data_IF_590103631956
#
_entry.id   IF_590103631956
#
_cell.length_a   1.000
_cell.length_b   1.000
_cell.length_c   1.000
_cell.angle_alpha   90.00
_cell.angle_beta   90.00
_cell.angle_gamma   90.00
#
_symmetry.space_group_name_H-M   'P 1'
#
loop_
_entity.id
_entity.type
_entity.pdbx_description
1 polymer ?
#
# COMPACT_ATOMS: atom_id res chain seq x y z
N UNK A 1 -16.44 -14.48 -11.65
CA UNK A 1 -16.47 -12.95 -12.09
C UNK A 1 -15.04 -12.84 -12.90
N UNK A 2 -15.04 -12.74 -13.79
CA UNK A 2 -13.72 -12.61 -14.73
C UNK A 2 -12.83 -11.88 -13.83
N UNK A 3 -11.12 -12.56 -13.56
CA UNK A 3 -10.34 -12.37 -12.93
C UNK A 3 -9.58 -11.06 -14.03
N UNK A 4 -10.26 -9.72 -14.54
CA UNK A 4 -9.24 -9.11 -15.46
C UNK A 4 -8.11 -8.11 -14.86
N UNK A 5 -7.18 -8.10 -15.21
CA UNK A 5 -6.30 -7.00 -14.60
C UNK A 5 -6.84 -6.20 -14.49
N UNK A 6 -6.09 -4.90 -13.56
CA UNK A 6 -5.97 -3.40 -13.83
C UNK A 6 -5.56 -2.89 -15.33
N UNK A 7 -5.74 -2.73 -15.68
CA UNK A 7 -5.64 -1.54 -17.07
C UNK A 7 -6.15 -0.52 -17.38
N UNK A 8 -4.85 0.41 -17.18
CA UNK A 8 -5.10 2.13 -18.08
C UNK A 8 -5.59 2.06 -18.96
N UNK A 9 -6.90 2.38 -18.88
CA UNK A 9 -7.95 2.57 -20.03
C UNK A 9 -7.72 4.15 -20.01
N UNK A 10 -7.12 4.78 -21.08
CA UNK A 10 -6.94 5.85 -21.53
C UNK A 10 -7.38 6.11 -22.61
N UNK A 11 -8.07 7.30 -22.81
CA UNK A 11 -8.63 7.87 -24.45
C UNK A 11 -6.85 8.25 -24.90
N UNK A 12 -6.71 7.58 -25.97
CA UNK A 12 -5.77 8.05 -26.88
C UNK A 12 -4.65 6.79 -26.93
N UNK A 13 -3.89 7.33 -27.88
CA UNK A 13 -2.69 6.59 -28.15
C UNK A 13 -1.61 5.96 -27.48
N UNK A 14 -1.16 4.44 -26.90
CA UNK A 14 -0.44 4.42 -25.92
C UNK A 14 0.88 4.48 -25.94
N UNK A 15 1.86 5.10 -25.59
CA UNK A 15 3.07 5.99 -25.42
C UNK A 15 4.35 4.35 -25.85
N UNK A 16 5.02 4.58 -27.11
CA UNK A 16 6.07 3.53 -27.40
C UNK A 16 6.58 2.55 -25.88
N UNK A 17 7.14 4.08 -25.04
CA UNK A 17 7.86 3.52 -23.41
C UNK A 17 6.87 2.20 -22.83
N UNK A 18 5.63 2.34 -22.84
CA UNK A 18 4.41 1.72 -21.93
C UNK A 18 3.90 0.61 -23.14
N UNK A 19 3.87 0.81 -24.38
CA UNK A 19 4.51 -0.75 -25.13
C UNK A 19 5.21 -1.73 -24.77
N UNK A 20 6.32 -0.85 -24.47
CA UNK A 20 7.62 -1.74 -24.42
C UNK A 20 7.64 -2.28 -22.75
N UNK A 21 6.95 -2.04 -22.10
CA UNK A 21 6.78 -2.42 -20.32
C UNK A 21 5.91 -4.17 -20.74
N UNK A 22 5.34 -4.88 -22.07
CA UNK A 22 4.43 -5.54 -21.70
C UNK A 22 5.24 -7.29 -21.98
N UNK A 23 6.58 -7.26 -22.48
CA UNK A 23 6.81 -8.49 -22.11
C UNK A 23 7.48 -8.85 -20.26
N UNK A 24 7.28 -7.83 -19.72
CA UNK A 24 7.75 -8.04 -18.15
C UNK A 24 6.48 -8.06 -17.53
N UNK A 25 5.00 -8.37 -18.08
CA UNK A 25 3.86 -8.62 -17.17
C UNK A 25 3.59 -10.30 -17.10
N UNK A 26 4.60 -11.26 -17.67
CA UNK A 26 4.67 -12.61 -17.93
C UNK A 26 5.09 -13.19 -16.44
N UNK A 27 3.93 -13.80 -15.54
CA UNK A 27 4.13 -14.66 -14.24
C UNK A 27 4.93 -15.79 -14.47
N UNK A 28 5.60 -15.93 -13.43
CA UNK A 28 6.52 -16.92 -13.27
C UNK A 28 6.39 -17.71 -12.16
N UNK A 29 6.10 -19.19 -12.50
CA UNK A 29 5.13 -19.67 -11.16
C UNK A 29 6.44 -20.40 -9.75
N UNK A 30 7.08 -20.49 -10.36
CA UNK A 30 8.49 -20.60 -9.39
C UNK A 30 9.42 -19.90 -8.77
N UNK A 31 9.76 -18.46 -9.50
CA UNK A 31 9.98 -16.94 -8.43
C UNK A 31 8.42 -16.80 -7.51
N UNK A 32 7.37 -17.26 -7.77
CA UNK A 32 5.98 -16.69 -6.73
C UNK A 32 6.10 -17.61 -5.63
N UNK A 33 6.35 -19.04 -5.92
CA UNK A 33 6.17 -20.52 -5.04
C UNK A 33 7.47 -19.84 -4.15
N UNK A 34 8.54 -19.35 -4.93
CA UNK A 34 10.32 -19.64 -4.19
C UNK A 34 9.87 -18.52 -2.58
N UNK A 35 8.78 -16.80 -3.38
CA UNK A 35 8.84 -16.09 -2.42
C UNK A 35 7.79 -15.99 -1.62
N UNK A 36 6.80 -16.76 -1.75
CA UNK A 36 5.57 -17.20 -0.49
C UNK A 36 6.79 -18.44 0.63
N UNK A 37 7.43 -18.99 -0.34
CA UNK A 37 8.08 -20.51 0.96
C UNK A 37 8.84 -19.37 1.50
N UNK A 38 9.89 -18.64 0.93
CA UNK A 38 10.83 -17.84 1.55
C UNK A 38 10.23 -16.64 2.60
N UNK A 39 9.05 -16.60 2.75
CA UNK A 39 8.81 -15.32 3.53
C UNK A 39 7.16 -15.68 4.09
N UNK A 40 6.62 -16.89 4.06
CA UNK A 40 5.45 -17.13 5.00
C UNK A 40 6.24 -18.33 6.18
N UNK A 41 7.10 -19.17 5.71
CA UNK A 41 7.79 -20.10 6.48
C UNK A 41 8.20 -19.24 7.90
N UNK A 42 9.38 -18.12 7.10
CA UNK A 42 10.18 -17.72 8.18
C UNK A 42 9.02 -16.56 8.96
N UNK A 43 7.76 -16.34 8.59
CA UNK A 43 7.38 -15.58 9.64
C UNK A 43 6.59 -16.69 10.57
N UNK A 44 5.91 -17.86 9.61
CA UNK A 44 5.39 -18.66 10.81
C UNK A 44 6.94 -19.14 12.00
N UNK A 45 8.03 -19.22 11.71
CA UNK A 45 8.88 -19.23 12.18
C UNK A 45 9.05 -18.37 13.53
N UNK A 46 9.49 -17.31 13.05
CA UNK A 46 9.88 -15.80 14.09
C UNK A 46 8.26 -15.73 15.09
N UNK A 47 7.24 -16.05 14.62
CA UNK A 47 5.77 -15.44 15.10
C UNK A 47 5.97 -16.81 16.04
N UNK A 48 6.28 -17.89 16.10
CA UNK A 48 6.47 -19.23 17.06
C UNK A 48 7.29 -19.26 17.94
N UNK A 49 8.90 -18.22 17.54
CA UNK A 49 9.76 -17.56 19.01
C UNK A 49 9.15 -16.77 19.41
N UNK A 50 8.42 -15.99 19.07
CA UNK A 50 7.81 -14.69 19.49
C UNK A 50 7.19 -15.06 20.30
N UNK A 51 6.32 -16.10 20.72
CA UNK A 51 5.15 -17.05 21.53
C UNK A 51 6.49 -17.62 22.47
N UNK A 52 7.26 -18.50 21.99
CA UNK A 52 8.21 -18.97 23.13
C UNK A 52 8.88 -18.07 24.13
N UNK A 53 9.50 -16.52 23.34
CA UNK A 53 10.03 -15.35 24.29
C UNK A 53 8.88 -15.19 25.41
N UNK A 54 8.01 -14.82 25.25
CA UNK A 54 7.15 -14.10 25.72
C UNK A 54 6.40 -15.12 26.72
N UNK A 55 5.99 -16.78 26.97
CA UNK A 55 5.84 -18.06 27.48
C UNK A 55 7.32 -18.48 28.75
N UNK A 56 7.95 -17.96 28.12
CA UNK A 56 9.50 -18.92 29.05
C UNK A 56 9.77 -16.92 30.03
N UNK A 57 8.89 -15.97 29.62
CA UNK A 57 9.35 -14.80 30.36
C UNK A 57 10.49 -14.05 30.16
N UNK A 58 10.86 -14.42 29.02
CA UNK A 58 12.42 -13.58 28.04
C UNK A 58 12.24 -11.91 28.50
N UNK A 59 13.29 -11.03 28.32
CA UNK A 59 12.79 -9.73 28.65
C UNK A 59 12.24 -9.25 26.90
N UNK A 60 11.00 -8.89 27.56
CA UNK A 60 9.94 -8.02 26.22
C UNK A 60 10.33 -7.74 24.64
N UNK A 61 11.88 -6.53 25.21
CA UNK A 61 13.03 -6.18 24.08
C UNK A 61 13.04 -7.30 22.79
N UNK A 62 13.45 -8.11 23.17
CA UNK A 62 13.42 -10.19 22.54
C UNK A 62 12.45 -10.32 21.42
N UNK A 63 11.08 -9.54 22.04
CA UNK A 63 10.04 -10.10 21.56
C UNK A 63 9.43 -9.23 20.46
N UNK A 64 10.06 -7.84 21.11
CA UNK A 64 10.10 -6.47 20.00
C UNK A 64 10.67 -6.35 18.86
N UNK A 65 12.33 -6.95 19.09
CA UNK A 65 12.91 -7.36 17.89
C UNK A 65 12.83 -8.35 16.85
N UNK A 66 11.75 -9.78 17.62
CA UNK A 66 11.49 -10.17 16.90
C UNK A 66 10.44 -9.71 15.97
N UNK A 67 9.58 -9.21 16.86
CA UNK A 67 8.21 -8.41 15.95
C UNK A 67 8.83 -7.17 14.73
N UNK A 68 9.99 -6.60 14.85
CA UNK A 68 10.05 -5.84 13.63
C UNK A 68 10.64 -6.85 12.35
N UNK A 69 10.63 -8.17 12.42
CA UNK A 69 11.33 -9.03 11.57
C UNK A 69 9.91 -9.47 10.98
N UNK A 70 8.84 -10.18 12.05
CA UNK A 70 8.04 -10.58 11.48
C UNK A 70 7.18 -9.50 10.83
N UNK A 71 7.38 -7.92 11.31
CA UNK A 71 6.33 -6.99 10.56
C UNK A 71 7.12 -6.89 8.99
N UNK A 72 8.13 -6.71 9.33
CA UNK A 72 8.85 -7.19 7.33
C UNK A 72 8.33 -7.90 7.01
N UNK A 73 8.35 -9.29 7.24
CA UNK A 73 7.68 -10.62 6.26
C UNK A 73 6.18 -10.03 6.20
N UNK A 74 5.54 -9.84 6.85
CA UNK A 74 3.93 -9.43 7.18
C UNK A 74 3.84 -8.07 5.82
N UNK A 75 4.68 -6.78 5.87
CA UNK A 75 4.77 -6.12 4.66
C UNK A 75 4.53 -7.18 3.35
N UNK A 76 6.19 -7.79 3.21
CA UNK A 76 6.00 -8.56 2.26
C UNK A 76 4.31 -9.63 1.28
N UNK A 77 4.25 -10.53 2.68
CA UNK A 77 3.15 -11.13 2.49
C UNK A 77 1.87 -10.03 1.74
N UNK A 78 1.86 -8.87 2.52
CA UNK A 78 0.86 -8.13 2.04
C UNK A 78 1.21 -7.47 0.40
N UNK A 79 2.30 -7.04 0.44
CA UNK A 79 2.91 -6.97 -1.25
C UNK A 79 2.17 -8.21 -2.39
N UNK A 80 2.90 -9.36 -2.22
CA UNK A 80 1.59 -10.66 -2.48
C UNK A 80 0.75 -10.66 -2.70
N UNK A 81 -0.01 -10.05 -1.33
CA UNK A 81 -1.16 -10.16 -1.55
C UNK A 81 -2.19 -8.83 -2.52
N UNK A 82 -1.19 -7.73 -2.81
CA UNK A 82 -1.82 -6.96 -3.83
C UNK A 82 -1.11 -7.02 -5.22
N UNK A 83 -0.04 -7.82 -5.35
CA UNK A 83 0.05 -8.36 -6.67
C UNK A 83 -0.93 -9.37 -7.40
N UNK A 84 -1.47 -10.06 -6.14
CA UNK A 84 -2.33 -11.16 -6.87
C UNK A 84 -3.61 -10.58 -6.55
N UNK A 85 -3.71 -9.03 -6.62
CA UNK A 85 -5.18 -8.16 -6.79
C UNK A 85 -5.27 -7.93 -8.28
N UNK A 86 -4.34 -7.69 -8.50
CA UNK A 86 -3.57 -7.71 -10.14
C UNK A 86 -3.53 -8.81 -10.92
N UNK A 87 -3.44 -9.86 -10.32
CA UNK A 87 -3.70 -10.96 -11.40
C UNK A 87 -2.04 -11.01 -11.86
N UNK A 88 -1.35 -10.59 -11.37
CA UNK A 88 0.21 -10.28 -11.61
C UNK A 88 1.00 -11.54 -11.02
N UNK A 89 0.89 -12.21 -9.70
CA UNK A 89 1.87 -12.58 -9.22
C UNK A 89 2.00 -13.99 -9.38
N UNK A 90 0.67 -14.65 -10.14
CA UNK A 90 0.80 -15.79 -10.38
C UNK A 90 0.61 -16.15 -12.08
N UNK A 91 0.60 -17.29 -12.85
CA UNK A 91 0.33 -17.25 -14.05
C UNK A 91 -1.09 -17.84 -14.21
N UNK A 92 -1.61 -18.24 -13.72
CA UNK A 92 -3.13 -18.45 -13.25
C UNK A 92 -4.08 -17.51 -12.95
N UNK A 93 -5.09 -17.09 -13.08
CA UNK A 93 -5.78 -16.41 -12.53
C UNK A 93 -6.75 -17.17 -11.26
N UNK A 94 -7.00 -17.99 -11.26
CA UNK A 94 -7.35 -18.62 -10.38
C UNK A 94 -6.58 -18.82 -9.18
N UNK A 95 -5.24 -19.01 -9.30
CA UNK A 95 -4.06 -19.02 -7.73
C UNK A 95 -4.15 -17.83 -7.83
N UNK A 96 -3.76 -16.82 -8.32
CA UNK A 96 -3.86 -15.08 -7.59
C UNK A 96 -4.53 -15.31 -6.93
N UNK A 97 -6.40 -15.72 -7.27
CA UNK A 97 -7.64 -15.46 -6.20
C UNK A 97 -7.21 -16.57 -4.85
N UNK A 98 -6.77 -17.33 -5.17
CA UNK A 98 -6.99 -18.25 -3.64
C UNK A 98 -5.71 -17.75 -3.04
N UNK A 99 -4.34 -17.53 -3.89
CA UNK A 99 -3.33 -16.92 -2.68
C UNK A 99 -3.86 -15.38 -2.15
N UNK A 100 -4.52 -14.95 -3.11
CA UNK A 100 -4.52 -13.61 -2.58
C UNK A 100 -5.70 -13.52 -1.29
N UNK A 101 -6.56 -14.63 -1.37
CA UNK A 101 -7.39 -14.85 -0.16
C UNK A 101 -6.75 -15.34 1.14
N UNK A 102 -5.68 -15.95 1.02
CA UNK A 102 -4.64 -16.63 1.76
C UNK A 102 -3.69 -15.40 2.42
N UNK A 103 -3.37 -14.81 1.69
CA UNK A 103 -2.16 -13.73 2.05
C UNK A 103 -3.19 -12.35 2.72
N UNK A 104 -4.06 -12.15 2.18
CA UNK A 104 -5.31 -11.19 2.85
C UNK A 104 -5.73 -11.33 3.77
N UNK A 105 -6.18 -12.75 4.31
CA UNK A 105 -6.23 -13.19 5.63
C UNK A 105 -5.46 -13.18 6.46
N UNK A 106 -3.98 -13.54 6.35
CA UNK A 106 -3.10 -13.44 6.83
C UNK A 106 -2.40 -11.99 7.43
N UNK A 107 -2.83 -10.75 6.03
CA UNK A 107 -2.67 -9.63 6.41
C UNK A 107 -4.05 -8.62 6.84
N UNK A 108 -5.20 -9.62 7.98
CA UNK A 108 -6.73 -8.41 7.74
C UNK A 108 -6.77 -7.70 6.80
N UNK A 109 -6.97 -8.26 5.80
CA UNK A 109 -7.17 -7.31 4.59
C UNK A 109 -8.56 -8.20 3.85
N UNK A 110 -9.30 -7.71 3.50
CA UNK A 110 -10.63 -8.28 2.50
C UNK A 110 -10.22 -8.50 1.15
N UNK A 111 -9.95 -9.72 0.61
CA UNK A 111 -9.19 -9.40 -1.34
C UNK A 111 -10.03 -8.68 -2.16
N UNK A 112 -11.80 -9.03 -2.17
CA UNK A 112 -12.63 -8.06 -3.38
C UNK A 112 -12.72 -6.99 -3.10
N UNK A 113 -13.17 -6.65 -2.10
CA UNK A 113 -13.09 -5.10 -1.35
C UNK A 113 -11.72 -4.21 -1.55
N UNK A 114 -10.92 -4.91 -1.23
CA UNK A 114 -8.96 -4.18 -1.33
C UNK A 114 -9.12 -4.28 -2.99
N UNK A 115 -9.59 -5.06 -3.82
CA UNK A 115 -9.23 -5.44 -5.00
C UNK A 115 -9.73 -4.28 -5.40
N UNK A 116 -11.51 -4.16 -5.34
CA UNK A 116 -11.97 -3.04 -6.18
C UNK A 116 -11.38 -1.55 -5.53
N UNK A 117 -10.89 -1.76 -4.83
CA UNK A 117 -10.52 -0.09 -4.35
C UNK A 117 -9.06 0.45 -4.66
N UNK A 118 -8.33 -0.52 -5.03
CA UNK A 118 -7.34 -0.29 -5.48
C UNK A 118 -7.28 -0.67 -6.79
N UNK A 119 -8.18 -1.04 -7.38
CA UNK A 119 -8.68 -1.32 -9.04
C UNK A 119 -8.76 0.65 -9.32
N UNK A 120 -9.83 1.25 -8.46
CA UNK A 120 -10.30 2.42 -8.56
C UNK A 120 -9.28 3.43 -8.57
N UNK A 121 -8.19 2.95 -7.14
CA UNK A 121 -6.80 4.16 -7.02
C UNK A 121 -6.06 4.23 -8.07
N UNK A 122 -5.88 3.37 -9.15
CA UNK A 122 -4.81 3.16 -10.29
C UNK A 122 -5.67 4.28 -11.08
N UNK A 123 -6.96 3.77 -11.26
CA UNK A 123 -7.97 4.61 -12.42
C UNK A 123 -7.81 6.49 -12.14
N UNK A 124 -8.17 6.63 -11.18
CA UNK A 124 -8.03 8.25 -9.98
C UNK A 124 -6.97 8.80 -10.03
N UNK A 125 -6.05 8.09 -9.14
CA UNK A 125 -4.47 8.58 -8.85
C UNK A 125 -4.37 9.79 -9.60
N UNK A 126 -3.54 11.39 -9.24
CA UNK A 126 -3.27 12.19 -10.01
C UNK A 126 -4.01 12.85 -10.26
N UNK A 127 -5.96 12.45 -10.40
CA UNK A 127 -7.17 13.03 -10.63
C UNK A 127 -7.72 13.84 -9.51
N UNK A 128 -7.88 15.58 -9.42
CA UNK A 128 -8.09 15.82 -8.43
C UNK A 128 -9.39 15.75 -8.29
N UNK A 129 -10.30 15.48 -8.79
CA UNK A 129 -11.81 15.71 -8.42
C UNK A 129 -12.61 14.30 -8.76
N UNK A 130 -11.46 12.95 -8.68
CA UNK A 130 -11.70 11.38 -8.68
C UNK A 130 -11.28 11.00 -7.29
N UNK A 131 -10.11 12.11 -6.75
CA UNK A 131 -9.56 11.55 -5.53
C UNK A 131 -10.10 11.07 -4.49
N UNK A 132 -9.30 10.00 -3.33
CA UNK A 132 -9.62 9.63 -2.35
C UNK A 132 -10.10 8.44 -1.68
N UNK A 133 -10.33 7.80 -2.89
CA UNK A 133 -10.24 5.93 -2.93
C UNK A 133 -8.95 5.34 -3.30
N UNK A 134 -8.48 4.81 -2.36
CA UNK A 134 -7.28 4.59 -1.79
C UNK A 134 -5.84 5.47 -1.67
N UNK A 135 -6.25 6.59 -1.57
CA UNK A 135 -5.63 7.53 -1.58
C UNK A 135 -5.30 8.57 0.30
N UNK A 136 -4.10 8.16 0.31
CA UNK A 136 -4.59 9.42 1.51
C UNK A 136 -5.19 11.04 1.05
N UNK A 137 -5.91 11.11 2.03
CA UNK A 137 -6.68 12.30 1.77
C UNK A 137 -5.88 13.63 1.77
N UNK A 138 -6.17 14.70 0.51
CA UNK A 138 -5.15 15.71 -0.16
C UNK A 138 -6.24 16.63 0.07
N UNK A 139 -6.15 17.61 0.26
CA UNK A 139 -6.92 19.28 0.26
C UNK A 139 -5.89 20.19 -0.71
N UNK A 140 -6.66 20.46 -1.47
CA UNK A 140 -5.87 21.61 -2.08
C UNK A 140 -5.86 22.90 -1.24
N UNK A 141 -4.78 24.09 -1.52
CA UNK A 141 -4.63 25.43 -0.47
C UNK A 141 -6.25 25.92 -0.89
N UNK A 142 -6.62 25.97 -1.66
CA UNK A 142 -7.92 26.79 -1.84
C UNK A 142 -9.20 26.13 -1.21
N UNK A 143 -9.06 24.81 -1.06
CA UNK A 143 -10.22 23.84 -0.34
C UNK A 143 -10.05 24.24 1.24
N UNK A 144 -8.73 23.98 1.65
CA UNK A 144 -8.16 24.32 2.89
C UNK A 144 -8.64 25.87 3.51
N UNK A 145 -8.35 26.58 3.01
CA UNK A 145 -8.58 27.85 2.80
C UNK A 145 -10.25 28.29 3.70
N UNK A 146 -11.10 27.90 2.11
CA UNK A 146 -12.29 28.06 1.80
C UNK A 146 -13.26 26.72 3.03
N UNK A 147 -12.52 26.23 3.88
CA UNK A 147 -13.05 25.07 4.90
C UNK A 147 -13.14 25.77 6.18
N UNK A 148 -14.50 25.47 6.58
CA UNK A 148 -14.86 25.92 8.41
C UNK A 148 -13.67 25.51 9.12
N UNK A 149 -13.28 26.33 10.34
CA UNK A 149 -12.36 26.18 11.39
C UNK A 149 -12.10 24.48 11.74
N UNK A 150 -13.38 23.91 12.64
CA UNK A 150 -13.18 22.69 12.67
C UNK A 150 -12.37 21.67 11.41
N UNK A 151 -13.51 21.54 10.21
CA UNK A 151 -13.11 21.25 8.98
C UNK A 151 -11.44 21.62 9.20
N UNK A 152 -10.56 22.66 9.42
CA UNK A 152 -9.09 22.63 9.13
C UNK A 152 -8.59 22.08 10.46
N UNK A 153 -9.44 22.12 11.54
CA UNK A 153 -8.69 21.47 12.54
C UNK A 153 -8.59 20.02 12.37
N UNK A 154 -9.87 19.57 12.10
CA UNK A 154 -9.61 18.03 12.14
C UNK A 154 -8.72 17.23 10.45
N UNK A 155 -8.76 18.05 9.48
CA UNK A 155 -7.62 17.99 9.02
C UNK A 155 -6.44 18.12 8.59
N UNK A 156 -5.71 19.11 9.83
CA UNK A 156 -5.14 18.86 11.01
C UNK A 156 -4.13 17.84 11.55
N UNK A 157 -5.09 17.39 12.32
CA UNK A 157 -5.04 16.49 13.26
C UNK A 157 -5.15 14.78 12.41
N UNK A 158 -5.75 14.54 11.44
CA UNK A 158 -5.64 13.98 9.93
C UNK A 158 -4.18 13.64 9.75
N UNK A 159 -3.47 14.77 9.01
CA UNK A 159 -2.16 14.81 8.57
C UNK A 159 -1.15 14.58 9.41
N UNK A 160 -1.37 14.81 11.36
CA UNK A 160 -0.75 14.71 12.26
C UNK A 160 0.34 13.72 11.92
N UNK A 161 1.61 13.33 11.96
CA UNK A 161 2.14 11.75 12.21
C UNK A 161 2.01 10.87 12.80
N UNK A 162 1.89 10.93 13.93
CA UNK A 162 0.88 10.24 15.00
C UNK A 162 0.17 9.60 14.69
N UNK A 163 -1.19 10.68 14.38
CA UNK A 163 -2.39 9.88 13.79
C UNK A 163 -2.18 9.04 12.60
N UNK A 164 -2.07 9.99 11.51
CA UNK A 164 -1.60 9.75 10.52
C UNK A 164 -0.59 7.85 9.92
N UNK A 165 0.40 7.77 10.83
CA UNK A 165 1.15 6.57 10.73
C UNK A 165 1.33 6.05 12.42
N UNK A 166 0.71 6.27 13.00
CA UNK A 166 0.24 5.34 14.52
C UNK A 166 -1.08 5.04 14.64
N UNK A 167 -2.27 6.23 14.72
CA UNK A 167 -3.90 5.67 15.18
C UNK A 167 -4.23 5.45 13.96
N UNK A 168 -4.14 5.52 13.14
CA UNK A 168 -4.36 5.62 11.40
C UNK A 168 -4.57 4.09 10.41
N UNK A 169 -3.28 3.35 10.56
CA UNK A 169 -3.31 2.49 10.69
C UNK A 169 -3.91 1.17 11.03
N UNK A 170 -3.78 1.49 12.29
CA UNK A 170 -4.50 0.61 13.54
C UNK A 170 -6.17 0.66 13.30
N UNK A 171 -6.34 1.12 13.25
CA UNK A 171 -7.71 1.81 12.62
C UNK A 171 -8.26 1.35 11.38
N UNK A 172 -7.41 1.53 10.28
CA UNK A 172 -7.82 0.92 8.89
C UNK A 172 -8.21 -0.34 8.67
N UNK A 173 -6.72 -0.95 9.34
CA UNK A 173 -6.39 -2.83 9.38
C UNK A 173 -7.72 -3.16 10.24
N UNK A 174 -7.81 -2.88 11.46
CA UNK A 174 -8.26 -3.55 12.55
C UNK A 174 -9.81 -2.83 12.73
N UNK A 175 -10.39 -2.10 12.29
CA UNK A 175 -11.76 -1.74 11.84
C UNK A 175 -12.60 -1.22 10.52
N UNK A 176 -12.11 -0.25 10.23
CA UNK A 176 -12.30 -0.08 9.05
C UNK A 176 -12.45 -1.22 7.97
N UNK A 177 -11.69 -1.59 8.17
CA UNK A 177 -11.81 -3.09 6.62
C UNK A 177 -12.60 -3.94 7.14
N UNK A 178 -13.80 -4.02 8.43
CA UNK A 178 -14.29 -5.08 8.57
C UNK A 178 -15.89 -4.67 8.50
N UNK A 179 -15.29 -2.75 7.53
CA UNK A 179 -17.04 -2.72 7.13
C UNK A 179 -16.61 -2.51 5.95
N UNK A 180 -18.22 -2.89 5.18
CA UNK A 180 -18.50 -2.79 3.50
C UNK A 180 -18.51 -1.20 3.36
N UNK A 181 -17.74 -0.52 2.27
CA UNK A 181 -18.09 0.93 2.27
C UNK A 181 -19.63 0.55 1.36
N UNK A 182 -19.69 1.98 1.43
CA UNK A 182 -21.10 2.10 0.68
C UNK A 182 -21.52 2.01 -0.73
N UNK A 183 -20.49 2.15 -1.37
CA UNK A 183 -20.61 1.79 -2.77
C UNK A 183 -19.66 -0.09 -3.27
N UNK A 184 -20.02 -0.66 -2.11
CA UNK A 184 -19.59 -1.85 -2.30
C UNK A 184 -21.04 -3.11 -2.96
N UNK A 185 -20.38 -4.07 -3.82
CA UNK A 185 -21.14 -5.24 -4.32
C UNK A 185 -21.06 -6.22 -3.59
N UNK A 186 -22.12 -7.16 -3.68
CA UNK A 186 -22.36 -8.25 -3.37
C UNK A 186 -20.76 -9.22 -2.79
N UNK A 187 -20.30 -9.66 -3.83
CA UNK A 187 -19.15 -10.25 -3.93
C UNK A 187 -18.00 -9.98 -2.89
N UNK A 188 -17.77 -8.31 -2.58
CA UNK A 188 -17.42 -7.33 -1.62
C UNK A 188 -17.49 -7.60 -0.30
N UNK A 189 -19.12 -7.48 -0.40
CA UNK A 189 -19.67 -7.48 1.22
C UNK A 189 -19.20 -9.34 1.64
N UNK A 190 -19.39 -9.88 0.82
CA UNK A 190 -19.26 -11.87 1.37
C UNK A 190 -18.00 -11.59 1.28
N UNK A 191 -16.82 -11.08 0.50
CA UNK A 191 -15.42 -11.27 1.29
C UNK A 191 -15.28 -10.69 2.42
N UNK A 192 -16.03 -9.69 2.65
CA UNK A 192 -15.33 -8.95 3.63
C UNK A 192 -16.33 -9.69 5.17
N UNK A 193 -17.26 -10.55 4.88
CA UNK A 193 -18.23 -11.50 6.07
C UNK A 193 -17.12 -12.56 6.62
N UNK A 194 -16.94 -12.60 5.06
CA UNK A 194 -15.71 -14.04 5.36
C UNK A 194 -14.31 -14.40 6.13
N UNK A 195 -14.10 -12.85 5.85
CA UNK A 195 -12.62 -12.87 5.86
C UNK A 195 -13.19 -12.21 7.88
N UNK A 196 -14.30 -11.76 7.70
CA UNK A 196 -13.96 -11.34 9.44
C UNK A 196 -14.51 -12.32 10.38
N UNK A 197 -15.58 -13.89 10.12
CA UNK A 197 -15.65 -14.77 10.56
C UNK A 197 -14.27 -15.93 10.51
N UNK A 198 -13.69 -15.74 9.34
CA UNK A 198 -12.61 -16.59 9.62
C UNK A 198 -11.23 -15.75 10.97
N UNK A 199 -10.95 -14.55 10.25
CA UNK A 199 -10.44 -14.12 11.59
C UNK A 199 -10.82 -13.46 13.22
N UNK A 200 -12.02 -14.21 13.11
CA UNK A 200 -12.81 -14.06 14.42
C UNK A 200 -12.23 -15.85 14.93
N UNK A 201 -12.65 -16.43 14.12
CA UNK A 201 -11.94 -17.97 14.52
C UNK A 201 -10.73 -18.25 15.05
N UNK A 202 -10.28 -17.49 13.80
CA UNK A 202 -8.86 -17.78 14.16
C UNK A 202 -7.87 -17.11 15.64
N UNK A 203 -8.27 -16.04 15.72
CA UNK A 203 -8.00 -14.93 17.06
C UNK A 203 -8.52 -15.88 18.26
N UNK A 204 -10.21 -16.01 18.19
CA UNK A 204 -10.46 -17.23 19.10
C UNK A 204 -9.61 -18.48 19.81
N UNK A 205 -9.55 -18.73 18.15
CA UNK A 205 -8.44 -20.76 18.43
C UNK A 205 -7.34 -20.01 19.17
N UNK A 206 -6.54 -18.89 18.81
CA UNK A 206 -5.46 -18.47 19.14
C UNK A 206 -5.30 -18.09 20.94
N UNK A 207 -6.07 -17.54 20.88
CA UNK A 207 -6.32 -16.63 22.44
C UNK A 207 -6.73 -17.86 23.13
N UNK A 208 -7.28 -18.77 23.10
CA UNK A 208 -7.63 -20.22 23.88
C UNK A 208 -6.68 -21.16 23.71
N UNK A 209 -5.69 -21.30 23.10
CA UNK A 209 -4.48 -21.89 23.06
C UNK A 209 -3.49 -21.03 23.33
N UNK A 210 -2.95 -19.96 23.33
CA UNK A 210 -1.51 -19.22 23.68
C UNK A 210 -2.13 -18.72 24.49
N UNK A 211 -3.31 -18.21 25.18
CA UNK A 211 -3.52 -17.50 26.32
C UNK A 211 -3.65 -16.01 25.62
N UNK A 212 -4.74 -15.02 25.83
CA UNK A 212 -4.81 -13.86 25.19
C UNK A 212 -3.86 -12.63 25.55
N UNK A 213 -3.41 -13.10 26.66
CA UNK A 213 -1.70 -12.50 27.13
C UNK A 213 -0.86 -12.21 26.13
N UNK A 214 -0.43 -13.51 25.37
CA UNK A 214 0.61 -13.64 24.66
C UNK A 214 0.41 -13.68 23.93
N UNK A 215 -1.01 -13.42 23.23
CA UNK A 215 -1.72 -13.40 21.72
C UNK A 215 -1.59 -12.23 21.42
N UNK A 216 -1.89 -11.46 22.49
CA UNK A 216 -1.92 -9.45 22.16
C UNK A 216 -0.21 -9.18 22.51
N UNK A 217 0.67 -9.61 23.40
CA UNK A 217 2.24 -9.69 22.98
C UNK A 217 3.05 -9.31 22.49
N UNK A 218 2.18 -10.99 21.23
CA UNK A 218 2.86 -11.01 19.87
C UNK A 218 2.28 -10.83 18.76
N UNK A 219 1.29 -10.31 18.49
CA UNK A 219 0.23 -10.01 17.17
C UNK A 219 0.36 -8.50 17.53
N UNK A 220 -0.10 -8.12 18.67
CA UNK A 220 0.22 -6.49 18.84
C UNK A 220 1.11 -6.06 17.63
N UNK A 221 2.14 -5.71 18.76
CA UNK A 221 3.58 -5.52 17.91
C UNK A 221 3.58 -5.60 16.24
N UNK A 222 3.62 -6.69 15.99
CA UNK A 222 3.62 -7.15 14.31
C UNK A 222 2.58 -6.43 13.79
N UNK A 223 1.40 -6.13 14.07
CA UNK A 223 0.16 -5.62 13.36
C UNK A 223 0.57 -4.12 13.48
N UNK A 224 0.95 -3.71 14.73
CA UNK A 224 1.53 -1.50 14.70
C UNK A 224 2.76 -1.51 13.85
N UNK A 225 3.43 -2.43 13.78
CA UNK A 225 4.73 -2.42 12.58
C UNK A 225 4.43 -2.56 11.56
N UNK A 226 3.91 -3.43 11.03
CA UNK A 226 3.86 -3.99 9.59
C UNK A 226 2.75 -2.54 8.90
N UNK A 227 1.75 -2.63 9.77
CA UNK A 227 0.75 -1.55 9.18
C UNK A 227 1.00 -0.04 9.29
N UNK A 228 2.13 0.18 10.38
CA UNK A 228 2.99 1.60 9.71
C UNK A 228 3.57 1.54 8.80
N UNK A 229 4.17 0.64 8.92
CA UNK A 229 5.16 0.30 7.58
C UNK A 229 4.67 0.58 6.18
N UNK A 230 3.42 -0.12 6.39
CA UNK A 230 2.51 -0.38 4.54
C UNK A 230 2.26 0.87 4.61
N UNK A 231 1.32 1.52 5.62
CA UNK A 231 0.78 3.21 5.17
C UNK A 231 1.65 3.85 4.96
N UNK A 232 3.17 3.94 5.59
CA UNK A 232 4.21 4.38 5.04
C UNK A 232 4.73 4.43 3.58
N UNK A 233 4.72 3.07 3.12
CA UNK A 233 4.75 2.68 1.58
C UNK A 233 3.84 3.48 1.10
N UNK A 234 2.71 3.32 1.11
CA UNK A 234 1.23 4.31 0.29
C UNK A 234 1.58 5.76 0.73
N UNK A 235 1.88 5.73 1.67
CA UNK A 235 1.65 7.79 1.45
C UNK A 235 2.80 7.72 0.85
N UNK A 236 4.54 7.61 0.70
CA UNK A 236 5.64 8.21 -0.09
C UNK A 236 5.40 7.92 -1.76
N UNK A 237 4.62 6.56 -1.46
CA UNK A 237 4.06 6.27 -3.33
C UNK A 237 3.43 7.25 -4.18
N UNK A 238 2.55 8.45 -3.57
CA UNK A 238 2.26 9.40 -4.20
C UNK A 238 1.96 10.65 -3.08
N UNK A 239 3.07 11.12 -2.22
CA UNK A 239 2.73 12.26 -1.49
C UNK A 239 4.37 12.35 -1.65
N UNK A 240 5.34 13.20 -2.15
CA UNK A 240 6.20 13.51 -2.98
C UNK A 240 6.46 14.74 -3.78
N UNK A 241 7.71 15.54 -3.11
CA UNK A 241 7.83 16.55 -3.87
C UNK A 241 7.87 16.42 -5.83
N UNK A 242 7.08 17.22 -6.50
CA UNK A 242 7.23 16.83 -7.82
C UNK A 242 5.82 16.13 -8.29
N UNK A 243 5.16 15.44 -7.59
CA UNK A 243 4.01 14.60 -7.49
C UNK A 243 2.94 15.44 -8.42
N UNK A 244 2.13 14.42 -9.72
CA UNK A 244 1.58 15.13 -10.40
C UNK A 244 -0.14 15.28 -10.02
N UNK A 245 -0.55 16.06 -10.09
CA UNK A 245 -2.11 16.17 -9.60
C UNK A 245 -2.50 17.56 -10.56
N UNK A 246 -3.66 17.06 -11.58
CA UNK A 246 -4.08 18.04 -12.29
C UNK A 246 -6.12 17.88 -12.24
N UNK A 247 -6.77 18.73 -12.28
CA UNK A 247 -8.11 18.87 -12.42
C UNK A 247 -8.48 17.37 -13.78
N UNK A 248 -9.62 16.67 -13.70
CA UNK A 248 -9.97 15.98 -14.29
C UNK A 248 -10.04 16.02 -16.02
N UNK A 249 -10.59 17.59 -16.58
CA UNK A 249 -9.80 18.24 -18.07
C UNK A 249 -8.90 18.22 -18.78
N UNK A 250 -7.44 18.41 -17.12
CA UNK A 250 -6.00 18.38 -17.65
C UNK A 250 -5.74 17.40 -17.28
N UNK A 251 -6.21 16.30 -16.83
CA UNK A 251 -5.39 15.25 -16.15
C UNK A 251 -5.04 14.15 -17.42
N UNK A 252 -4.23 13.55 -17.18
CA UNK A 252 -3.58 12.57 -18.04
C UNK A 252 -3.20 11.44 -17.51
N UNK A 253 -3.47 10.50 -17.76
CA UNK A 253 -3.01 8.96 -17.27
C UNK A 253 -1.52 8.88 -17.39
N UNK A 254 -1.08 8.98 -18.45
CA UNK A 254 0.29 8.78 -18.84
C UNK A 254 1.35 9.59 -18.25
N UNK A 255 0.75 10.62 -17.68
CA UNK A 255 1.98 11.07 -17.09
C UNK A 255 1.90 10.75 -15.42
N UNK A 256 0.79 9.90 -15.05
CA UNK A 256 0.55 9.23 -13.76
C UNK A 256 1.92 8.13 -13.69
N UNK A 257 2.29 7.45 -14.75
CA UNK A 257 3.90 6.52 -13.73
C UNK A 257 4.99 7.48 -13.62
N UNK A 258 5.17 8.33 -14.73
CA UNK A 258 6.37 8.92 -14.86
C UNK A 258 6.69 9.85 -13.75
N UNK A 259 5.79 11.13 -13.37
CA UNK A 259 5.25 11.93 -12.60
C UNK A 259 4.53 11.98 -11.07
N UNK A 260 3.31 10.80 -10.44
CA UNK A 260 2.53 11.01 -10.29
C UNK A 260 2.47 9.70 -9.14
N UNK A 261 3.55 8.98 -9.78
CA UNK A 261 3.97 7.70 -8.75
C UNK A 261 5.88 7.78 -8.35
N UNK A 262 6.28 7.97 -7.16
CA UNK A 262 7.43 7.78 -6.84
C UNK A 262 8.23 6.33 -7.18
N UNK A 263 9.47 6.75 -7.88
CA UNK A 263 10.30 5.37 -7.64
C UNK A 263 10.87 5.57 -6.29
N UNK A 264 10.87 4.82 -5.20
CA UNK A 264 11.18 5.10 -4.15
C UNK A 264 12.15 3.83 -3.89
N UNK A 265 13.73 4.37 -3.96
CA UNK A 265 14.99 3.31 -4.23
C UNK A 265 15.20 3.26 -2.77
N UNK A 266 15.29 2.40 -2.27
CA UNK A 266 15.08 1.30 -1.03
C UNK A 266 16.60 0.61 -0.96
N UNK A 267 17.08 0.55 -0.19
CA UNK A 267 18.62 0.15 0.45
C UNK A 267 18.33 -1.30 0.05
N UNK A 268 18.85 -2.39 -0.38
CA UNK A 268 18.95 -3.69 -1.48
C UNK A 268 17.84 -4.36 -0.51
N UNK A 269 17.89 -5.31 1.21
CA UNK A 269 17.70 -5.51 1.78
C UNK A 269 15.60 -5.04 2.09
N UNK A 270 15.44 -3.75 1.83
CA UNK A 270 14.88 -3.21 2.15
C UNK A 270 13.96 -3.26 0.48
N UNK A 271 14.59 -3.17 -0.23
CA UNK A 271 13.57 -3.75 -1.78
C UNK A 271 12.95 -5.32 -1.69
N UNK A 272 13.85 -6.41 -0.88
CA UNK A 272 13.46 -7.46 -0.73
C UNK A 272 12.12 -7.20 0.34
N UNK A 273 12.37 -7.06 1.33
CA UNK A 273 11.11 -6.43 2.42
C UNK A 273 9.99 -6.11 1.85
N UNK A 274 10.27 -5.16 0.64
CA UNK A 274 8.88 -4.74 0.35
C UNK A 274 8.80 -5.13 -1.00
N UNK A 275 9.14 -6.02 -1.57
CA UNK A 275 8.40 -6.88 -2.52
C UNK A 275 8.73 -6.10 -3.91
N UNK A 276 9.88 -5.55 -4.21
CA UNK A 276 10.31 -4.64 -5.45
C UNK A 276 9.32 -3.66 -5.33
N UNK A 277 8.61 -3.12 -4.54
CA UNK A 277 7.28 -2.23 -4.85
C UNK A 277 7.45 -0.59 -5.05
N UNK A 278 9.57 -0.58 -4.42
CA UNK A 278 9.30 0.61 -4.60
C UNK A 278 9.80 1.71 -5.91
N UNK A 279 9.24 0.35 -6.30
CA UNK A 279 9.02 0.56 -8.05
C UNK A 279 8.00 1.05 -8.63
N UNK A 280 7.78 1.65 -7.91
CA UNK A 280 6.20 2.20 -7.70
C UNK A 280 5.28 2.81 -9.18
N UNK A 281 6.36 3.64 -9.62
CA UNK A 281 5.94 3.94 -10.64
C UNK A 281 5.89 2.86 -11.85
N UNK A 282 7.03 2.32 -12.04
CA UNK A 282 6.37 1.11 -12.74
C UNK A 282 5.46 -0.15 -12.61
N UNK A 283 5.08 -0.26 -11.60
CA UNK A 283 3.73 -0.51 -11.13
C UNK A 283 2.57 0.16 -11.35
N UNK A 284 2.14 1.46 -11.41
CA UNK A 284 1.53 2.38 -12.00
C UNK A 284 1.60 2.32 -13.49
N UNK A 285 3.20 2.46 -14.38
CA UNK A 285 2.69 2.04 -15.51
C UNK A 285 1.87 0.89 -15.88
N UNK A 286 2.18 -0.28 -15.32
CA UNK A 286 1.81 -1.85 -15.93
C UNK A 286 1.37 -2.59 -14.52
N UNK A 287 0.43 -2.86 -13.81
CA UNK A 287 0.34 -3.11 -12.48
C UNK A 287 0.52 -4.64 -12.70
N UNK A 288 -0.08 -5.36 -14.00
CA UNK A 288 -0.16 -6.36 -14.20
C UNK A 288 1.81 -7.14 -14.10
N UNK A 289 2.62 -6.27 -14.02
CA UNK A 289 3.80 -6.63 -13.68
C UNK A 289 3.96 -7.31 -13.00
N UNK A 290 4.48 -8.32 -12.13
CA UNK A 290 4.94 -9.15 -11.05
C UNK A 290 6.11 -8.10 -9.96
N UNK A 291 5.58 -8.44 -9.05
CA UNK A 291 7.16 -7.81 -8.61
C UNK A 291 8.81 -8.07 -8.50
N UNK A 292 8.83 -9.26 -8.55
CA UNK A 292 9.97 -9.93 -9.19
C UNK A 292 10.38 -9.25 -10.65
N UNK A 293 9.58 -8.58 -11.14
CA UNK A 293 10.06 -8.14 -12.53
C UNK A 293 10.04 -6.80 -12.80
N UNK A 294 9.25 -5.87 -11.71
CA UNK A 294 9.47 -4.07 -11.44
C UNK A 294 11.15 -3.93 -12.08
N UNK A 295 11.92 -4.24 -11.16
CA UNK A 295 13.19 -3.68 -11.35
C UNK A 295 13.84 -4.01 -12.68
N UNK A 296 13.58 -5.31 -13.23
CA UNK A 296 13.79 -5.44 -15.00
C UNK A 296 13.29 -4.76 -15.45
N UNK A 297 12.06 -4.96 -15.79
CA UNK A 297 11.47 -3.63 -16.40
C UNK A 297 11.72 -1.84 -16.20
N UNK A 298 12.29 -1.42 -14.92
CA UNK A 298 12.41 -0.01 -14.46
C UNK A 298 14.31 -0.27 -15.87
N UNK A 299 14.91 -0.92 -15.44
CA UNK A 299 16.15 -0.65 -15.43
C UNK A 299 16.45 -1.01 -17.44
N UNK A 300 15.52 -1.08 -17.91
CA UNK A 300 15.42 -1.23 -19.87
C UNK A 300 15.00 -0.65 -20.14
N UNK A 301 13.76 0.02 -19.52
CA UNK A 301 12.91 1.15 -20.28
C UNK A 301 13.61 2.36 -19.59
N UNK A 302 14.47 3.30 -21.11
CA UNK A 302 14.99 4.77 -20.68
C UNK A 302 14.07 5.33 -19.86
N UNK A 303 12.74 6.00 -19.98
CA UNK A 303 11.53 6.83 -19.72
C UNK A 303 11.30 6.79 -18.10
N UNK A 304 10.86 4.97 -17.97
CA UNK A 304 11.36 4.45 -16.50
C UNK A 304 12.66 4.91 -15.65
N UNK A 305 13.65 4.89 -16.30
CA UNK A 305 14.60 4.83 -15.63
C UNK A 305 15.23 6.33 -15.18
N UNK A 306 14.55 6.97 -16.03
CA UNK A 306 14.89 8.70 -15.70
C UNK A 306 13.93 9.32 -14.83
N UNK A 307 12.95 8.52 -14.42
CA UNK A 307 12.01 8.68 -13.28
C UNK A 307 13.34 9.18 -11.76
N UNK A 308 13.07 10.39 -11.16
CA UNK A 308 13.69 11.26 -10.13
C UNK A 308 13.82 9.54 -8.79
N UNK A 309 14.44 9.32 -8.64
CA UNK A 309 14.50 8.16 -7.18
C UNK A 309 14.27 9.33 -6.08
N UNK A 310 13.63 8.71 -4.99
CA UNK A 310 13.17 9.32 -4.01
C UNK A 310 14.01 8.32 -2.64
N UNK A 311 14.79 8.87 -1.87
CA UNK A 311 15.24 8.28 -1.14
C UNK A 311 14.53 8.20 0.41
N UNK A 312 15.57 7.35 1.02
CA UNK A 312 14.50 6.87 2.36
C UNK A 312 14.82 8.24 3.41
N UNK A 313 15.79 8.97 3.12
CA UNK A 313 16.09 10.77 4.27
C UNK A 313 15.25 11.50 3.78
N UNK A 314 15.00 11.47 2.24
CA UNK A 314 14.40 12.52 1.45
C UNK A 314 12.62 11.88 1.55
N UNK A 315 11.91 11.19 1.91
CA UNK A 315 10.85 10.49 2.13
C UNK A 315 10.14 11.01 3.28
N UNK A 316 11.68 11.11 4.39
CA UNK A 316 10.94 11.43 6.04
C UNK A 316 10.37 13.02 5.81
N UNK A 317 11.25 13.56 4.95
CA UNK A 317 10.81 15.04 4.60
C UNK A 317 9.25 15.59 4.24
N UNK A 318 8.65 14.19 3.46
CA UNK A 318 7.25 14.46 2.39
C UNK A 318 6.41 14.73 3.35
N UNK A 319 6.78 14.34 4.55
CA UNK A 319 5.80 14.16 6.54
C UNK A 319 5.54 15.45 6.27
N UNK A 320 6.19 16.83 5.99
CA UNK A 320 5.87 18.20 5.87
C UNK A 320 4.99 18.78 4.43
N UNK A 321 4.76 17.93 3.64
CA UNK A 321 3.47 18.15 2.74
C UNK A 321 2.42 17.64 2.89
N UNK A 322 1.26 18.76 2.79
CA UNK A 322 0.23 18.55 3.65
C UNK A 322 -0.83 19.10 2.43
N UNK A 323 -0.72 19.87 1.57
CA UNK A 323 -1.63 20.48 0.58
C UNK A 323 -1.05 20.23 -0.52
N UNK A 324 -2.55 20.41 -1.55
CA UNK A 324 -1.90 20.89 -2.72
C UNK A 324 -1.93 22.41 -3.31
N UNK A 325 -0.66 22.97 -4.05
CA UNK A 325 -1.28 24.31 -4.06
C UNK A 325 -1.02 24.33 -5.34
N UNK A 326 -2.28 24.51 -6.42
CA UNK A 326 -2.99 24.56 -7.68
C UNK A 326 -1.74 25.45 -8.64
N UNK A 327 -1.93 26.67 -8.21
CA UNK A 327 -1.47 27.59 -8.67
C UNK A 327 0.06 27.28 -8.84
N UNK A 328 1.13 26.80 -8.28
CA UNK A 328 2.32 26.62 -8.18
C UNK A 328 2.40 25.09 -8.70
N UNK A 329 1.42 24.03 -9.02
CA UNK A 329 1.51 22.68 -9.13
C UNK A 329 2.45 21.90 -8.11
N UNK A 330 2.92 21.91 -6.74
CA UNK A 330 3.27 21.54 -6.47
C UNK A 330 2.66 20.81 -4.54
N UNK A 331 3.39 20.26 -4.38
CA UNK A 331 2.48 20.10 -2.52
C UNK A 331 3.54 20.72 -2.20
N UNK A 332 2.87 21.49 -0.50
CA UNK A 332 3.31 22.56 0.13
C UNK A 332 2.83 22.14 1.63
N UNK A 333 3.74 23.19 2.85
CA UNK A 333 3.55 22.56 4.28
C UNK A 333 2.03 23.32 4.48
N UNK A 334 1.47 23.85 5.45
CA UNK A 334 0.94 24.38 6.52
C UNK A 334 1.37 25.86 6.05
N UNK A 335 2.30 25.79 6.16
CA UNK A 335 3.55 27.00 6.83
C UNK A 335 3.54 28.22 5.13
N UNK A 336 4.04 27.34 4.74
CA UNK A 336 3.87 28.12 3.47
C UNK A 336 2.33 28.13 2.39
N UNK A 337 1.73 27.74 2.62
CA UNK A 337 0.12 27.68 2.33
C UNK A 337 -0.40 29.04 2.73
N UNK A 338 0.05 29.58 4.51
CA UNK A 338 -0.17 30.80 5.21
C UNK A 338 0.74 32.01 4.96
N UNK A 339 1.76 31.83 4.32
CA UNK A 339 2.64 33.09 4.06
C UNK A 339 2.10 33.93 2.69
N UNK A 340 1.60 32.90 1.59
CA UNK A 340 1.03 33.25 -0.09
C UNK A 340 -0.11 33.89 0.30
N UNK A 341 -0.06 35.02 1.80
CA UNK A 341 -1.57 35.96 2.14
C UNK A 341 -1.11 37.27 1.37
N UNK A 342 -0.70 37.11 0.40
CA UNK A 342 -0.29 38.29 -0.54
C UNK A 342 -0.87 38.60 -1.85
#
# INVERSE_FOLDING_TARGET
MPFNPVVIVARGEKPAWYLATAPYGRADWRKALWQLANTVVPYGVIFALMVYTVRHGYPYLVTLVLATMAAALFVRIFIFFHDCTHGSFLPSPRWNRTVGYLCGLLTFTSFEDWRRRHAAHHVAVGDLDRRGVGDVSLLTVAEYRAAPPLRRLAYRLYRHPLILFGVGPIFYFLIQNRFPSKVAKKPEVYSIIIVDLALAAIVAVAGITLGWRTLLLVQGPILLFATTAGVWLFYVQHQFQGVYWARHDQWDPWRVPLEGASYYNLPGWLHWVTGNIGFHHVHHARPGIPNYRLQQCHAAIPELRDVRPLGVWESLKTVGLKLWDEDRRRLVSFREANRHKS
#
